data_IF_662860233813
#
_entry.id   IF_662860233813
#
_cell.length_a   1.000
_cell.length_b   1.000
_cell.length_c   1.000
_cell.angle_alpha   90.00
_cell.angle_beta   90.00
_cell.angle_gamma   90.00
#
_symmetry.space_group_name_H-M   'P 1'
#
loop_
_entity.id
_entity.type
_entity.pdbx_description
1 polymer ?
#
# COMPACT_ATOMS: atom_id res chain seq x y z
N UNK A 1 9.96 -0.81 25.88
CA UNK A 1 11.56 -0.82 26.55
C UNK A 1 12.74 -1.93 25.86
N UNK A 2 12.34 -2.75 25.15
CA UNK A 2 12.97 -3.82 24.24
C UNK A 2 13.15 -3.22 23.05
N UNK A 3 12.69 -2.50 22.16
CA UNK A 3 12.67 -2.35 20.82
C UNK A 3 13.76 -1.41 20.74
N UNK A 4 13.48 -0.31 21.34
CA UNK A 4 14.46 1.10 21.89
C UNK A 4 16.12 0.80 22.36
N UNK A 5 15.47 -0.58 22.96
CA UNK A 5 17.47 -0.65 23.59
C UNK A 5 17.99 -1.65 22.03
N UNK A 6 17.12 -2.84 21.27
CA UNK A 6 17.33 -3.15 20.28
C UNK A 6 17.88 -2.22 19.20
N UNK A 7 17.42 -1.08 19.04
CA UNK A 7 17.19 -0.49 18.15
C UNK A 7 18.58 0.53 18.11
N UNK A 8 18.59 1.34 19.24
CA UNK A 8 19.55 1.98 19.94
C UNK A 8 21.33 0.92 19.82
N UNK A 9 21.22 -0.66 20.10
CA UNK A 9 22.37 -1.26 19.67
C UNK A 9 22.73 -1.43 18.41
N UNK A 10 21.82 -1.95 17.60
CA UNK A 10 21.74 -1.74 16.36
C UNK A 10 22.36 -0.44 15.70
N UNK A 11 21.89 0.61 15.73
CA UNK A 11 21.94 1.86 15.43
C UNK A 11 23.69 1.88 15.96
N UNK A 12 23.98 2.17 17.33
CA UNK A 12 25.94 2.05 17.91
C UNK A 12 26.27 0.94 17.54
N UNK A 13 25.94 -0.20 16.98
CA UNK A 13 26.70 -0.91 16.60
C UNK A 13 27.05 -0.41 15.03
N UNK A 14 26.17 -0.09 14.59
CA UNK A 14 26.90 0.76 13.20
C UNK A 14 27.35 1.58 12.86
N UNK A 15 27.14 2.26 13.95
CA UNK A 15 28.10 3.34 13.99
C UNK A 15 29.66 3.02 14.38
N UNK A 16 29.81 2.26 15.45
CA UNK A 16 31.19 1.28 15.58
C UNK A 16 31.95 0.98 14.66
N UNK A 17 30.80 -0.07 13.83
CA UNK A 17 31.35 -0.65 12.59
C UNK A 17 31.78 0.14 11.56
N UNK A 18 30.96 1.31 11.41
CA UNK A 18 31.52 1.98 9.89
C UNK A 18 32.84 2.95 10.48
N UNK A 19 33.07 3.58 11.89
CA UNK A 19 33.72 4.09 12.47
C UNK A 19 35.47 3.68 11.98
N UNK A 20 34.95 1.97 12.72
CA UNK A 20 36.15 1.35 13.19
C UNK A 20 36.98 0.47 11.14
N UNK A 21 35.88 0.49 10.68
CA UNK A 21 35.50 0.16 8.80
C UNK A 21 36.29 1.11 7.89
N UNK A 22 35.86 2.39 8.50
CA UNK A 22 36.60 3.40 7.97
C UNK A 22 38.00 3.99 7.93
N UNK A 23 38.36 3.36 8.71
CA UNK A 23 40.05 3.17 9.57
C UNK A 23 40.87 2.44 8.58
N UNK A 24 40.00 1.35 8.01
CA UNK A 24 41.22 0.49 7.42
C UNK A 24 40.76 -0.16 6.03
N UNK A 25 39.41 0.66 5.16
CA UNK A 25 38.70 0.33 4.26
C UNK A 25 38.07 1.75 3.92
N UNK A 26 37.91 1.93 2.29
CA UNK A 26 37.31 2.73 1.84
C UNK A 26 35.29 2.20 1.46
N UNK A 27 34.66 3.00 2.64
CA UNK A 27 33.42 2.91 2.39
C UNK A 27 32.65 2.54 0.98
N UNK A 28 33.65 2.78 0.36
CA UNK A 28 33.01 2.61 -1.14
C UNK A 28 33.02 0.78 -1.66
N UNK A 29 33.75 0.26 -0.80
CA UNK A 29 33.98 -1.66 -0.85
C UNK A 29 32.69 -1.69 -0.04
N UNK A 30 32.54 -1.49 1.23
CA UNK A 30 31.34 -1.71 1.92
C UNK A 30 30.11 -1.64 1.23
N UNK A 31 30.03 -0.23 0.27
CA UNK A 31 28.70 -0.06 0.02
C UNK A 31 28.19 -1.45 -1.55
N UNK A 32 29.71 -1.25 -2.12
CA UNK A 32 29.24 -1.96 -3.37
C UNK A 32 29.55 -3.74 -3.14
N UNK A 33 29.78 -3.81 -1.77
CA UNK A 33 29.39 -5.84 -1.20
C UNK A 33 27.80 -5.38 -1.42
N UNK A 34 27.27 -4.58 -0.77
CA UNK A 34 25.65 -4.13 -0.20
C UNK A 34 24.77 -4.38 -1.51
N UNK A 35 25.80 -3.63 -2.34
CA UNK A 35 24.50 -3.06 -3.95
C UNK A 35 25.09 -4.61 -4.43
N UNK A 36 25.95 -5.06 -4.23
CA UNK A 36 26.48 -6.19 -5.37
C UNK A 36 25.00 -7.50 -4.67
N UNK A 37 25.27 -7.49 -3.44
CA UNK A 37 24.47 -8.67 -2.95
C UNK A 37 23.36 -8.30 -3.07
N UNK A 38 22.64 -7.12 -3.05
CA UNK A 38 21.19 -6.66 -3.59
C UNK A 38 21.16 -7.21 -4.70
N UNK A 39 21.59 -6.52 -5.49
CA UNK A 39 22.05 -7.06 -7.30
C UNK A 39 21.82 -8.72 -7.50
N UNK A 40 22.51 -9.57 -6.89
CA UNK A 40 22.40 -10.55 -6.69
C UNK A 40 21.02 -11.63 -6.07
N UNK A 41 21.01 -10.39 -5.06
CA UNK A 41 19.30 -11.47 -4.54
C UNK A 41 18.09 -10.94 -5.73
N UNK A 42 18.19 -9.34 -5.88
CA UNK A 42 17.22 -9.27 -7.34
C UNK A 42 17.52 -9.75 -8.44
N UNK A 43 18.75 -10.32 -8.99
CA UNK A 43 18.89 -11.04 -10.18
C UNK A 43 18.52 -13.00 -9.65
N UNK A 44 18.37 -13.27 -8.88
CA UNK A 44 17.92 -14.31 -8.01
C UNK A 44 16.37 -14.50 -8.22
N UNK A 45 15.51 -13.50 -7.67
CA UNK A 45 14.39 -13.74 -7.73
C UNK A 45 13.86 -13.78 -8.91
N UNK A 46 14.08 -12.52 -9.83
CA UNK A 46 14.01 -12.28 -11.37
C UNK A 46 14.12 -13.70 -11.83
N UNK A 47 15.15 -14.66 -12.00
CA UNK A 47 15.84 -15.65 -12.42
C UNK A 47 14.33 -16.91 -12.03
N UNK A 48 13.87 -17.02 -11.02
CA UNK A 48 13.71 -18.23 -9.90
C UNK A 48 11.98 -17.51 -11.05
N UNK A 49 11.22 -16.45 -10.78
CA UNK A 49 10.68 -16.08 -11.28
C UNK A 49 9.97 -16.38 -12.79
N UNK A 50 11.34 -16.39 -13.47
CA UNK A 50 11.20 -16.24 -14.87
C UNK A 50 11.28 -17.91 -14.91
N UNK A 51 11.99 -18.75 -14.32
CA UNK A 51 11.84 -20.20 -14.16
C UNK A 51 10.40 -20.88 -14.16
N UNK A 52 9.56 -19.73 -12.78
CA UNK A 52 8.38 -20.79 -12.56
C UNK A 52 7.66 -20.45 -13.17
N UNK A 53 7.69 -19.61 -13.91
CA UNK A 53 6.63 -18.91 -15.41
C UNK A 53 7.00 -19.93 -16.30
N UNK A 54 7.92 -20.40 -16.39
CA UNK A 54 8.35 -20.92 -18.08
C UNK A 54 7.84 -22.82 -17.66
N UNK A 55 7.58 -22.78 -16.39
CA UNK A 55 7.65 -24.74 -15.76
C UNK A 55 6.13 -24.50 -15.90
N UNK A 56 4.90 -23.32 -15.23
CA UNK A 56 3.94 -23.18 -15.38
C UNK A 56 3.08 -23.26 -16.98
N UNK A 57 3.95 -22.48 -17.82
CA UNK A 57 3.83 -22.64 -19.07
C UNK A 57 3.51 -23.98 -19.84
N UNK A 58 4.80 -24.78 -19.39
CA UNK A 58 4.87 -26.55 -19.92
C UNK A 58 4.05 -27.03 -19.36
N UNK A 59 3.78 -26.39 -18.31
CA UNK A 59 3.05 -27.87 -16.82
C UNK A 59 2.20 -26.61 -16.22
N UNK A 60 0.51 -26.32 -16.95
CA UNK A 60 -0.32 -25.63 -16.16
C UNK A 60 -0.08 -26.32 -14.50
N UNK A 61 -0.46 -25.78 -13.69
CA UNK A 61 -1.04 -26.05 -12.58
C UNK A 61 -2.04 -26.73 -12.35
N UNK A 62 -3.13 -27.54 -12.31
CA UNK A 62 -4.15 -28.21 -12.34
C UNK A 62 -4.86 -27.52 -11.31
N UNK A 63 -5.67 -26.77 -11.45
CA UNK A 63 -6.75 -25.88 -10.13
C UNK A 63 -7.67 -27.07 -9.90
N UNK A 64 -7.65 -27.28 -8.64
CA UNK A 64 -8.77 -28.11 -7.59
C UNK A 64 -10.10 -27.25 -7.95
N UNK A 65 -10.71 -27.62 -8.96
CA UNK A 65 -11.96 -27.37 -8.72
C UNK A 65 -13.13 -27.33 -7.75
N UNK A 66 -13.10 -28.75 -6.98
CA UNK A 66 -13.72 -28.35 -5.77
C UNK A 66 -13.11 -27.84 -4.53
N UNK A 67 -11.96 -27.44 -4.48
CA UNK A 67 -11.68 -26.37 -3.11
C UNK A 67 -12.51 -25.05 -3.24
N UNK A 68 -13.42 -24.73 -2.63
CA UNK A 68 -14.98 -24.16 -2.95
C UNK A 68 -15.10 -23.67 -1.06
N UNK A 69 -13.53 -23.47 -0.45
CA UNK A 69 -14.57 -23.19 1.02
C UNK A 69 -15.27 -22.17 1.06
N UNK A 70 -15.91 -22.19 2.76
CA UNK A 70 -17.25 -20.64 2.65
C UNK A 70 -16.33 -19.94 2.93
N UNK A 71 -16.20 -18.90 2.33
CA UNK A 71 -15.46 -17.47 3.01
C UNK A 71 -16.40 -16.42 3.70
N UNK A 72 -15.50 -16.05 4.80
CA UNK A 72 -16.79 -14.85 5.64
C UNK A 72 -15.26 -13.19 4.69
N UNK A 73 -16.33 -12.65 3.95
CA UNK A 73 -15.65 -11.30 3.87
C UNK A 73 -15.74 -10.26 4.94
N UNK A 74 -14.94 -9.70 5.46
CA UNK A 74 -15.20 -8.77 6.19
C UNK A 74 -14.21 -7.52 6.11
N UNK A 75 -15.22 -6.14 6.27
CA UNK A 75 -15.50 -4.78 5.80
C UNK A 75 -15.44 -4.03 7.01
N UNK A 76 -14.21 -3.38 7.76
CA UNK A 76 -14.11 -2.65 8.50
C UNK A 76 -14.40 -1.42 8.11
N UNK A 77 -15.34 -0.62 8.78
CA UNK A 77 -15.71 0.92 8.37
C UNK A 77 -15.51 1.49 9.88
N UNK A 78 -14.86 2.87 9.75
CA UNK A 78 -15.33 3.72 10.62
C UNK A 78 -15.30 5.35 10.19
N UNK A 79 -16.76 5.66 9.99
CA UNK A 79 -16.61 7.60 9.14
C UNK A 79 -16.57 6.74 7.47
N UNK A 80 -17.41 6.17 7.21
CA UNK A 80 -17.34 5.85 5.57
C UNK A 80 -18.59 5.59 4.63
N UNK A 81 -19.41 6.44 5.55
CA UNK A 81 -20.56 6.12 5.20
C UNK A 81 -21.27 7.08 3.28
N UNK A 82 -19.81 7.30 3.27
CA UNK A 82 -19.91 7.71 1.21
C UNK A 82 -19.40 6.79 0.73
N UNK A 83 -18.89 5.72 0.94
CA UNK A 83 -18.21 4.55 0.08
C UNK A 83 -18.45 3.32 0.57
N UNK A 84 -19.08 2.63 1.25
CA UNK A 84 -18.95 1.32 2.11
C UNK A 84 -20.30 1.34 1.34
N UNK A 85 -21.60 1.78 0.73
CA UNK A 85 -22.55 1.09 -0.21
C UNK A 85 -21.97 0.50 -1.10
N UNK A 86 -21.23 1.13 -1.94
CA UNK A 86 -20.96 0.90 -3.32
C UNK A 86 -19.50 -0.42 -2.98
N UNK A 87 -18.79 -0.36 -2.02
CA UNK A 87 -17.83 -1.03 -1.48
C UNK A 87 -18.99 -2.98 -1.81
N UNK A 88 -19.26 -2.83 -0.60
CA UNK A 88 -20.38 -3.90 -0.42
C UNK A 88 -21.45 -4.24 -1.55
N UNK A 89 -21.81 -3.69 -2.60
CA UNK A 89 -22.62 -3.84 -3.58
C UNK A 89 -21.93 -4.31 -4.86
N UNK A 90 -20.58 -4.25 -4.97
CA UNK A 90 -19.50 -4.16 -5.68
C UNK A 90 -19.40 -6.05 -5.27
N UNK A 91 -18.78 -6.19 -3.81
CA UNK A 91 -18.32 -7.23 -3.89
C UNK A 91 -19.18 -8.92 -3.79
N UNK A 92 -20.73 -8.30 -3.42
CA UNK A 92 -21.88 -8.85 -3.48
C UNK A 92 -21.62 -9.23 -5.37
N UNK A 93 -21.22 -8.83 -6.12
CA UNK A 93 -21.24 -9.19 -8.02
C UNK A 93 -20.13 -10.16 -7.80
N UNK A 94 -18.95 -10.68 -7.09
CA UNK A 94 -18.49 -11.69 -6.70
C UNK A 94 -19.29 -13.56 -7.81
N UNK A 95 -18.43 -13.97 -8.74
CA UNK A 95 -18.67 -15.35 -9.27
C UNK A 95 -18.30 -16.08 -8.39
N UNK A 96 -18.47 -16.03 -7.52
CA UNK A 96 -18.23 -16.95 -5.98
C UNK A 96 -19.53 -17.41 -4.73
N UNK A 97 -20.09 -18.58 -4.84
CA UNK A 97 -21.15 -18.75 -4.64
C UNK A 97 -21.12 -18.63 -3.31
N UNK A 98 -19.80 -19.46 -2.47
CA UNK A 98 -19.90 -19.97 -1.11
C UNK A 98 -19.40 -18.73 -0.24
N UNK A 99 -19.52 -17.67 0.25
CA UNK A 99 -19.42 -16.24 0.94
C UNK A 99 -20.42 -15.45 1.83
N UNK A 100 -20.16 -14.80 2.69
CA UNK A 100 -20.70 -13.96 3.16
C UNK A 100 -19.56 -12.60 3.34
N UNK A 101 -20.80 -11.38 4.02
CA UNK A 101 -20.00 -10.68 3.91
C UNK A 101 -20.63 -10.15 5.53
N UNK A 102 -19.67 -9.61 6.63
CA UNK A 102 -19.90 -9.36 7.28
C UNK A 102 -18.96 -7.50 7.22
N UNK A 103 -20.22 -6.40 7.52
CA UNK A 103 -19.70 -5.10 7.30
C UNK A 103 -20.06 -4.60 9.11
N UNK A 104 -18.69 -4.15 9.64
CA UNK A 104 -18.10 -3.84 10.71
C UNK A 104 -18.49 -2.21 10.97
N UNK A 105 -19.31 -1.51 11.69
CA UNK A 105 -18.73 0.07 12.21
C UNK A 105 -18.39 -0.01 12.90
N UNK A 106 -16.89 0.47 13.27
CA UNK A 106 -16.05 0.65 14.55
C UNK A 106 -16.10 2.03 15.14
N UNK A 107 -17.56 2.38 15.32
CA UNK A 107 -17.83 3.44 16.41
C UNK A 107 -17.95 4.80 15.67
N UNK A 108 -18.48 4.81 14.37
CA UNK A 108 -19.14 5.99 13.45
C UNK A 108 -19.10 6.85 14.50
N UNK A 109 -19.30 8.41 14.24
CA UNK A 109 -19.90 9.53 14.11
C UNK A 109 -20.86 10.13 13.56
N UNK A 110 -20.59 9.12 11.62
CA UNK A 110 -21.75 9.62 11.27
C UNK A 110 -22.74 8.52 10.65
N UNK A 111 -22.84 8.56 9.77
CA UNK A 111 -24.44 7.46 9.38
C UNK A 111 -23.85 6.52 8.77
N UNK A 112 -22.39 5.94 9.03
CA UNK A 112 -22.03 4.62 8.54
C UNK A 112 -23.08 3.44 9.36
N UNK A 113 -23.05 3.08 10.76
CA UNK A 113 -23.83 2.46 10.52
C UNK A 113 -25.15 2.20 10.85
N UNK A 114 -26.25 3.23 10.14
CA UNK A 114 -27.46 3.50 9.98
C UNK A 114 -27.13 2.66 8.49
N UNK A 115 -26.17 3.40 7.26
CA UNK A 115 -26.00 2.46 6.23
C UNK A 115 -25.85 1.10 6.19
N UNK A 116 -25.00 0.47 6.76
CA UNK A 116 -24.30 -1.14 7.23
C UNK A 116 -25.81 -1.53 7.48
N UNK A 117 -27.02 -1.08 8.62
CA UNK A 117 -28.15 -1.75 8.63
C UNK A 117 -28.94 -2.00 7.51
N UNK A 118 -29.29 -0.77 6.77
CA UNK A 118 -29.75 -0.66 5.54
C UNK A 118 -29.35 -1.62 4.69
N UNK A 119 -27.85 -1.92 4.26
CA UNK A 119 -27.37 -2.98 3.69
C UNK A 119 -27.91 -4.83 3.92
N UNK A 120 -27.81 -4.74 5.31
CA UNK A 120 -28.28 -6.18 5.50
C UNK A 120 -29.36 -6.53 5.90
N UNK A 121 -30.43 -5.37 6.11
CA UNK A 121 -32.06 -5.65 5.28
C UNK A 121 -32.04 -5.78 4.45
N UNK A 122 -31.34 -5.24 3.39
CA UNK A 122 -31.65 -5.79 1.82
C UNK A 122 -31.04 -6.57 1.28
N UNK A 123 -30.02 -7.27 1.61
CA UNK A 123 -29.11 -8.15 1.23
C UNK A 123 -28.56 -9.16 2.02
N UNK A 124 -29.62 -10.71 1.85
CA UNK A 124 -29.32 -11.79 2.96
C UNK A 124 -27.58 -12.27 3.20
N UNK A 125 -26.91 -11.98 2.14
CA UNK A 125 -25.24 -12.52 2.24
C UNK A 125 -25.07 -11.54 3.05
N UNK A 126 -25.53 -10.51 4.06
CA UNK A 126 -24.45 -9.38 4.32
C UNK A 126 -25.08 -9.64 5.98
N UNK A 127 -24.04 -9.35 7.11
CA UNK A 127 -24.43 -9.17 8.51
C UNK A 127 -23.42 -7.98 8.48
N UNK A 128 -24.30 -7.43 9.80
CA UNK A 128 -24.15 -5.81 10.30
C UNK A 128 -23.43 -6.25 12.03
N UNK A 129 -21.86 -5.50 12.06
CA UNK A 129 -21.73 -5.99 13.42
C UNK A 129 -21.46 -4.02 13.79
N UNK A 130 -22.06 -3.67 14.47
CA UNK A 130 -21.99 -2.37 15.16
C UNK A 130 -21.29 -2.41 16.52
N UNK A 131 -19.96 -1.91 16.65
CA UNK A 131 -19.08 -2.28 18.07
C UNK A 131 -20.16 -0.95 18.43
N UNK A 132 -19.80 -1.41 20.58
CA UNK A 132 -20.18 0.09 21.20
C UNK A 132 -19.01 1.05 21.50
N UNK A 133 -19.57 2.13 21.58
CA UNK A 133 -18.44 3.14 22.28
C UNK A 133 -17.31 2.58 22.96
N UNK A 134 -17.42 2.15 23.95
CA UNK A 134 -16.20 1.68 24.64
C UNK A 134 -15.22 0.65 24.21
N UNK A 135 -15.22 -0.55 23.11
CA UNK A 135 -14.91 -1.61 22.05
C UNK A 135 -13.45 -1.17 22.16
N UNK A 136 -12.44 -1.87 22.08
CA UNK A 136 -11.30 -1.58 21.73
C UNK A 136 -10.73 -1.04 20.44
N UNK A 137 -10.08 0.25 20.20
CA UNK A 137 -9.73 0.67 19.13
C UNK A 137 -8.79 0.20 18.03
N UNK A 138 -9.29 0.57 16.85
CA UNK A 138 -8.25 0.02 15.59
C UNK A 138 -8.71 -1.05 14.74
N UNK A 139 -8.54 -1.45 13.35
CA UNK A 139 -8.86 -2.13 12.52
C UNK A 139 -8.59 -3.92 13.38
N UNK A 140 -7.29 -4.22 13.65
CA UNK A 140 -7.14 -5.40 14.46
C UNK A 140 -8.32 -5.77 15.67
N UNK A 141 -8.69 -4.58 16.20
CA UNK A 141 -9.71 -5.26 17.48
C UNK A 141 -11.00 -5.67 16.23
N UNK A 142 -11.66 -4.91 15.46
CA UNK A 142 -12.83 -4.87 14.63
C UNK A 142 -12.50 -6.47 14.10
N UNK A 143 -11.66 -6.59 13.06
CA UNK A 143 -11.51 -8.00 12.82
C UNK A 143 -11.51 -8.82 13.76
N UNK A 144 -10.98 -8.77 14.74
CA UNK A 144 -11.35 -9.77 15.76
C UNK A 144 -12.23 -9.92 16.63
N UNK A 145 -13.36 -8.94 16.56
CA UNK A 145 -15.34 -8.78 17.26
C UNK A 145 -15.69 -9.60 16.31
N UNK A 146 -15.26 -9.51 14.40
CA UNK A 146 -15.91 -9.76 13.53
C UNK A 146 -15.75 -11.50 13.36
N UNK A 147 -14.22 -12.10 14.10
CA UNK A 147 -13.94 -13.51 13.33
C UNK A 147 -14.86 -14.15 14.20
N UNK A 148 -15.01 -14.03 15.38
CA UNK A 148 -15.83 -14.71 16.49
C UNK A 148 -17.64 -14.97 16.11
N UNK A 149 -18.03 -14.47 14.79
CA UNK A 149 -19.28 -14.98 14.39
C UNK A 149 -18.94 -14.83 13.15
N UNK A 150 -17.72 -14.93 12.21
CA UNK A 150 -17.50 -15.37 10.76
C UNK A 150 -18.00 -17.21 10.44
N UNK A 151 -18.41 -17.40 10.01
CA UNK A 151 -18.36 -18.72 9.78
C UNK A 151 -17.40 -19.41 8.56
N UNK A 152 -16.71 -19.00 7.69
CA UNK A 152 -15.70 -18.57 6.64
C UNK A 152 -14.74 -20.04 6.98
N UNK A 153 -14.13 -20.94 6.54
CA UNK A 153 -13.24 -21.91 6.58
C UNK A 153 -12.28 -21.01 5.99
N UNK A 154 -11.96 -19.66 5.27
CA UNK A 154 -11.21 -18.33 5.08
C UNK A 154 -11.77 -17.41 4.95
N UNK A 155 -10.96 -16.29 5.79
CA UNK A 155 -11.11 -14.73 5.71
C UNK A 155 -10.46 -13.85 4.88
N UNK A 156 -11.48 -13.15 4.44
CA UNK A 156 -10.93 -11.83 3.01
C UNK A 156 -11.22 -11.00 3.70
N UNK A 157 -10.45 -9.98 3.65
CA UNK A 157 -10.28 -8.80 4.45
C UNK A 157 -10.36 -7.72 3.42
N UNK A 158 -11.15 -6.62 3.43
CA UNK A 158 -11.05 -5.46 2.18
C UNK A 158 -11.07 -4.49 3.60
N UNK A 159 -10.59 -2.88 2.04
CA UNK A 159 -10.92 -1.53 3.24
C UNK A 159 -12.52 -1.51 2.69
N UNK A 160 -13.37 -0.61 3.24
CA UNK A 160 -14.47 0.31 2.90
C UNK A 160 -14.12 0.86 1.73
N UNK A 161 -13.74 1.25 1.10
CA UNK A 161 -13.73 1.91 -0.28
C UNK A 161 -12.87 0.70 -1.36
N UNK A 162 -13.02 -0.33 -1.00
CA UNK A 162 -12.40 -1.36 -2.46
C UNK A 162 -13.65 -1.82 -3.32
N UNK A 163 -13.12 -2.13 -4.41
CA UNK A 163 -13.59 -2.50 -5.36
C UNK A 163 -12.70 -3.32 -6.03
N UNK A 164 -13.27 -5.04 -6.70
CA UNK A 164 -13.21 -5.87 -7.40
C UNK A 164 -13.46 -6.47 -8.37
N UNK A 165 -13.13 -7.00 -9.25
CA UNK A 165 -13.27 -7.57 -10.45
C UNK A 165 -14.47 -8.80 -10.25
N UNK A 166 -15.55 -9.17 -10.72
CA UNK A 166 -16.35 -10.54 -10.99
C UNK A 166 -15.32 -11.46 -10.35
N UNK A 167 -14.32 -12.04 -10.75
CA UNK A 167 -13.56 -13.27 -11.00
C UNK A 167 -12.41 -13.18 -9.83
N UNK A 168 -12.53 -11.69 -9.00
CA UNK A 168 -11.46 -11.68 -7.86
C UNK A 168 -11.08 -12.79 -6.88
N UNK A 169 -12.35 -13.54 -6.15
CA UNK A 169 -12.26 -14.33 -5.41
C UNK A 169 -11.94 -15.67 -6.30
N UNK A 170 -12.57 -15.88 -7.09
CA UNK A 170 -12.19 -17.45 -7.88
C UNK A 170 -10.87 -17.39 -8.60
N UNK A 171 -9.97 -16.32 -8.52
CA UNK A 171 -8.64 -16.31 -9.18
C UNK A 171 -7.98 -16.43 -7.68
N UNK A 172 -8.61 -15.96 -6.65
CA UNK A 172 -7.66 -15.84 -5.15
C UNK A 172 -7.50 -17.02 -4.52
N UNK A 173 -8.91 -17.49 -4.02
CA UNK A 173 -8.82 -18.76 -3.78
C UNK A 173 -8.45 -20.31 -3.96
N UNK A 174 -8.01 -20.56 -4.77
CA UNK A 174 -6.82 -21.85 -5.76
C UNK A 174 -5.52 -21.44 -5.14
N UNK A 175 -5.15 -20.16 -4.75
CA UNK A 175 -4.00 -20.18 -3.95
C UNK A 175 -4.01 -20.75 -2.30
N UNK A 176 -4.65 -20.47 -2.01
CA UNK A 176 -4.99 -20.75 -0.53
C UNK A 176 -5.00 -22.56 -0.36
N UNK A 177 -5.54 -23.41 -1.44
CA UNK A 177 -5.39 -24.73 -0.93
C UNK A 177 -4.27 -25.67 -0.47
N UNK A 178 -3.00 -25.16 -1.03
CA UNK A 178 -1.93 -25.52 -0.17
C UNK A 178 -1.85 -25.79 1.16
N UNK A 179 -1.66 -26.99 1.73
CA UNK A 179 -2.16 -27.41 2.97
C UNK A 179 -0.59 -26.10 3.85
N UNK A 180 0.11 -25.84 3.07
CA UNK A 180 1.31 -25.13 3.84
C UNK A 180 0.98 -23.72 3.29
N UNK A 181 0.24 -23.80 3.15
CA UNK A 181 -0.39 -21.81 2.92
C UNK A 181 -1.21 -21.43 3.95
N UNK A 182 -1.02 -20.21 4.47
CA UNK A 182 -1.93 -19.95 5.57
C UNK A 182 -2.54 -18.55 5.29
N UNK A 183 -2.22 -17.83 4.03
CA UNK A 183 -2.75 -16.64 3.42
C UNK A 183 -2.41 -16.36 2.10
N UNK A 184 -3.12 -15.74 1.53
CA UNK A 184 -3.19 -14.81 -0.51
C UNK A 184 -3.35 -13.58 -0.27
N UNK A 185 -2.35 -13.07 -0.74
CA UNK A 185 -1.86 -11.37 -0.77
C UNK A 185 -2.70 -11.11 -2.33
N UNK A 186 -3.92 -10.34 -2.84
CA UNK A 186 -4.31 -10.06 -3.81
C UNK A 186 -3.06 -8.38 -4.54
N UNK A 187 -3.32 -8.77 -5.51
CA UNK A 187 -2.34 -7.03 -6.75
C UNK A 187 -3.02 -5.95 -5.84
N UNK A 188 -2.33 -4.99 -5.42
CA UNK A 188 -3.02 -3.64 -5.02
C UNK A 188 -2.95 -2.97 -6.01
N UNK A 189 -3.98 -1.81 -6.55
CA UNK A 189 -4.19 -0.51 -7.73
C UNK A 189 -4.21 0.15 -7.03
N UNK A 190 -4.18 1.59 -7.73
CA UNK A 190 -4.81 2.95 -7.13
C UNK A 190 -5.43 3.31 -8.21
N UNK A 191 -7.09 3.55 -7.98
CA UNK A 191 -8.10 3.60 -8.90
C UNK A 191 -8.63 4.71 -9.30
N UNK A 192 -7.84 5.91 -8.89
CA UNK A 192 -7.93 7.63 -9.19
C UNK A 192 -6.19 7.63 -9.43
N UNK A 193 -5.72 6.94 -9.75
CA UNK A 193 -4.22 7.39 -10.00
C UNK A 193 -3.60 8.20 -11.25
N UNK A 194 -5.16 8.76 -12.04
CA UNK A 194 -4.56 10.12 -13.09
C UNK A 194 -5.03 11.17 -12.21
N UNK A 195 -5.60 11.21 -10.82
CA UNK A 195 -6.23 12.46 -10.53
C UNK A 195 -4.52 13.71 -10.19
N UNK A 196 -3.83 12.70 -9.58
CA UNK A 196 -2.39 14.26 -10.03
C UNK A 196 -1.28 13.33 -9.75
N UNK A 197 -0.17 13.27 -9.29
CA UNK A 197 0.87 13.17 -9.33
C UNK A 197 1.56 12.12 -7.84
N UNK A 198 0.58 12.57 -7.17
CA UNK A 198 0.82 12.11 -5.57
C UNK A 198 0.07 10.40 -5.85
N UNK A 199 -1.30 10.31 -6.56
CA UNK A 199 -1.89 9.30 -7.03
C UNK A 199 -0.85 8.20 -7.81
N UNK A 200 -0.50 9.06 -8.87
CA UNK A 200 0.28 8.23 -9.92
C UNK A 200 1.10 7.62 -8.90
N UNK A 201 2.57 8.44 -8.22
CA UNK A 201 3.37 7.77 -7.79
C UNK A 201 3.08 6.74 -6.70
N UNK A 202 1.52 6.90 -5.42
CA UNK A 202 1.25 5.86 -5.23
C UNK A 202 0.57 4.39 -5.59
N UNK A 203 0.31 4.42 -7.26
CA UNK A 203 0.45 3.17 -8.07
C UNK A 203 1.46 2.93 -8.55
N UNK A 204 2.34 3.52 -8.40
CA UNK A 204 3.70 3.15 -9.16
C UNK A 204 4.31 2.49 -8.18
N UNK A 205 4.51 2.89 -6.77
CA UNK A 205 5.10 1.73 -5.70
C UNK A 205 4.21 1.08 -5.23
N UNK A 206 2.84 0.93 -5.44
CA UNK A 206 1.89 -0.77 -5.22
C UNK A 206 2.73 -1.60 -6.65
N UNK A 207 2.87 -0.79 -8.25
CA UNK A 207 2.79 -1.65 -8.91
C UNK A 207 5.06 -2.17 -8.67
N UNK A 208 5.79 -1.26 -8.14
CA UNK A 208 6.74 -1.97 -7.53
C UNK A 208 6.92 -2.64 -6.57
N UNK A 209 5.94 -2.40 -5.28
CA UNK A 209 5.83 -3.59 -4.63
C UNK A 209 5.08 -4.98 -5.08
N UNK A 210 4.30 -5.10 -6.18
CA UNK A 210 3.89 -6.53 -6.40
C UNK A 210 5.29 -6.97 -7.62
N UNK A 211 5.71 -5.83 -8.18
CA UNK A 211 7.34 -6.63 -8.39
C UNK A 211 8.15 -7.80 -7.52
N UNK A 212 8.21 -7.24 -6.27
CA UNK A 212 9.18 -7.43 -4.81
C UNK A 212 8.36 -8.73 -4.76
N UNK A 213 6.67 -8.56 -4.79
CA UNK A 213 5.96 -9.81 -3.50
C UNK A 213 5.71 -10.83 -4.70
N UNK A 214 5.85 -10.46 -6.32
CA UNK A 214 5.89 -12.02 -6.98
C UNK A 214 7.35 -12.70 -7.16
N UNK A 215 8.39 -11.88 -6.97
CA UNK A 215 9.97 -12.08 -7.06
C UNK A 215 10.41 -13.06 -5.58
N UNK A 216 9.62 -12.97 -4.52
CA UNK A 216 9.32 -13.10 -3.46
C UNK A 216 8.77 -14.60 -3.44
N UNK A 217 7.42 -14.39 -3.81
CA UNK A 217 6.15 -15.84 -4.34
C UNK A 217 7.22 -17.03 -4.87
N UNK A 218 8.05 -16.60 -6.11
CA UNK A 218 8.48 -17.65 -6.73
C UNK A 218 9.69 -18.32 -6.05
N UNK A 219 10.27 -17.58 -4.49
CA UNK A 219 11.16 -18.38 -3.86
C UNK A 219 10.51 -19.67 -2.46
N UNK A 220 9.67 -18.66 -2.21
CA UNK A 220 8.90 -19.29 -1.60
C UNK A 220 9.45 -18.49 -0.14
N UNK A 221 9.81 -16.86 -0.47
CA UNK A 221 10.21 -16.14 0.75
C UNK A 221 8.82 -15.61 1.33
N UNK A 222 9.31 -14.64 2.32
CA UNK A 222 8.22 -13.74 2.98
C UNK A 222 7.40 -12.79 2.32
N UNK A 223 6.81 -13.37 1.50
CA UNK A 223 5.43 -12.60 0.94
C UNK A 223 4.60 -11.96 2.00
N UNK A 224 4.84 -10.62 1.94
CA UNK A 224 3.65 -9.76 3.09
C UNK A 224 2.43 -9.53 2.62
N UNK A 225 1.36 -9.72 3.59
CA UNK A 225 -0.14 -8.74 3.44
C UNK A 225 -0.48 -7.85 3.28
N UNK A 226 -0.59 -6.69 2.80
CA UNK A 226 -0.83 -5.30 2.52
C UNK A 226 -2.41 -4.53 2.86
N UNK A 227 -3.37 -5.73 3.98
CA UNK A 227 -4.72 -4.83 4.76
C UNK A 227 -5.61 -4.96 4.11
N UNK A 228 -5.74 -5.25 2.66
CA UNK A 228 -6.81 -5.09 1.53
C UNK A 228 -6.79 -5.98 0.73
N UNK A 229 -7.94 -7.02 0.35
CA UNK A 229 -7.53 -8.18 -0.71
C UNK A 229 -6.73 -9.05 -0.13
N UNK A 230 -6.67 -9.32 1.44
CA UNK A 230 -6.14 -10.59 1.61
C UNK A 230 -7.01 -11.96 2.35
N UNK A 231 -6.89 -13.34 1.56
CA UNK A 231 -7.85 -13.83 1.63
C UNK A 231 -6.77 -15.32 2.43
N UNK A 232 -7.42 -15.04 4.32
CA UNK A 232 -6.63 -16.15 5.05
C UNK A 232 -7.39 -17.14 5.25
N UNK A 233 -6.76 -17.92 5.40
CA UNK A 233 -7.12 -19.97 6.10
C UNK A 233 -7.22 -19.62 7.40
N UNK A 234 -8.32 -19.88 8.21
CA UNK A 234 -8.83 -19.54 9.24
C UNK A 234 -8.35 -20.40 10.56
N UNK A 235 -7.83 -21.69 10.14
CA UNK A 235 -6.32 -22.30 11.22
C UNK A 235 -5.44 -21.37 10.91
N UNK A 236 -5.06 -21.09 9.27
CA UNK A 236 -3.65 -20.02 10.29
C UNK A 236 -3.92 -18.98 10.96
N UNK A 237 -4.95 -18.57 10.90
CA UNK A 237 -5.18 -17.25 11.65
C UNK A 237 -5.56 -17.75 13.13
N UNK A 238 -6.42 -18.69 13.04
CA UNK A 238 -6.09 -19.17 14.74
C UNK A 238 -5.40 -19.75 15.54
N UNK A 239 -4.17 -20.08 14.23
CA UNK A 239 -2.78 -20.80 15.15
C UNK A 239 -1.99 -19.57 15.50
N UNK A 240 -1.78 -18.49 14.74
CA UNK A 240 -1.35 -17.35 15.13
C UNK A 240 -1.91 -16.21 16.44
N UNK A 241 -3.26 -16.80 17.02
CA UNK A 241 -4.14 -16.00 17.71
C UNK A 241 -4.71 -14.52 17.35
N UNK A 242 -5.06 -14.84 15.96
CA UNK A 242 -6.12 -13.79 15.67
C UNK A 242 -4.79 -12.56 14.97
N UNK A 243 -5.44 -11.41 14.90
CA UNK A 243 -5.05 -9.73 14.97
C UNK A 243 -3.99 -9.40 16.11
N UNK A 244 -3.46 -9.00 16.20
CA UNK A 244 -2.39 -8.08 17.31
C UNK A 244 -3.32 -7.05 17.84
N UNK A 245 -3.88 -6.30 18.96
CA UNK A 245 -4.56 -5.38 18.48
C UNK A 245 -3.94 -3.97 18.98
N UNK A 246 -2.39 -4.54 19.05
CA UNK A 246 -1.37 -3.27 20.23
C UNK A 246 -0.58 -3.22 19.12
N UNK A 247 -0.27 -3.43 17.60
CA UNK A 247 0.22 -3.68 16.52
C UNK A 247 0.08 -2.19 15.93
N UNK A 248 0.74 -1.53 15.16
CA UNK A 248 0.53 -0.51 14.04
C UNK A 248 0.23 -0.56 12.62
N UNK A 249 0.51 -1.88 11.98
CA UNK A 249 0.03 -2.63 10.71
C UNK A 249 0.02 -3.70 10.82
N UNK A 250 -1.33 -4.42 10.92
CA UNK A 250 -1.85 -5.23 11.31
C UNK A 250 -1.67 -6.62 10.35
N UNK A 251 -1.67 -6.36 8.85
CA UNK A 251 -1.20 -7.18 8.10
C UNK A 251 -0.04 -7.49 8.18
N UNK A 252 1.04 -6.45 8.11
CA UNK A 252 2.40 -7.35 8.21
C UNK A 252 3.21 -7.65 9.58
N UNK A 253 2.35 -7.29 11.18
CA UNK A 253 2.11 -8.23 12.02
C UNK A 253 1.82 -9.47 11.82
N UNK A 254 0.52 -9.70 11.32
CA UNK A 254 0.04 -11.26 10.65
C UNK A 254 1.17 -11.84 10.10
N UNK A 255 1.36 -11.28 9.02
CA UNK A 255 2.71 -11.88 7.80
C UNK A 255 3.50 -12.60 8.31
N UNK A 256 4.20 -11.71 9.96
CA UNK A 256 5.37 -12.06 9.98
C UNK A 256 5.20 -13.31 11.21
N UNK A 257 3.90 -13.63 11.93
CA UNK A 257 3.49 -13.98 12.71
C UNK A 257 3.25 -15.58 11.97
N UNK A 258 2.57 -15.17 10.82
CA UNK A 258 2.47 -16.85 9.79
C UNK A 258 3.62 -17.12 9.73
N UNK A 259 4.67 -16.36 8.83
CA UNK A 259 6.00 -17.13 8.71
C UNK A 259 7.29 -17.80 9.77
N UNK A 260 6.92 -17.29 10.96
CA UNK A 260 7.42 -17.51 12.43
C UNK A 260 6.84 -18.70 12.72
N UNK A 261 5.53 -19.46 12.69
CA UNK A 261 4.69 -20.18 12.54
C UNK A 261 5.21 -21.53 11.30
N UNK A 262 6.04 -20.96 10.36
CA UNK A 262 6.10 -21.65 9.16
C UNK A 262 4.81 -22.15 8.35
N UNK A 263 3.60 -21.27 8.24
CA UNK A 263 2.79 -20.83 7.39
C UNK A 263 3.67 -20.24 6.05
N UNK A 264 3.56 -20.57 4.80
CA UNK A 264 3.64 -19.84 3.57
C UNK A 264 2.69 -18.72 2.91
N UNK A 265 2.92 -17.62 2.78
CA UNK A 265 1.71 -16.86 2.23
C UNK A 265 2.44 -16.36 0.43
N UNK A 266 1.51 -16.77 -0.47
CA UNK A 266 1.38 -16.67 -1.65
C UNK A 266 0.83 -14.82 -1.89
N UNK A 267 1.62 -14.74 -3.28
CA UNK A 267 0.89 -13.91 -3.52
C UNK A 267 0.22 -14.24 -5.28
N UNK A 268 -0.76 -13.40 -5.35
CA UNK A 268 -2.08 -13.29 -6.51
C UNK A 268 -1.94 -12.20 -7.23
N UNK A 269 -1.15 -12.42 -8.68
CA UNK A 269 -0.88 -11.12 -9.45
C UNK A 269 -2.60 -11.01 -10.28
N UNK A 270 -3.09 -11.82 -10.53
CA UNK A 270 -4.44 -11.69 -11.56
C UNK A 270 -5.31 -11.21 -10.75
N UNK A 271 -5.38 -11.51 -9.16
CA UNK A 271 -6.64 -11.08 -8.61
C UNK A 271 -6.20 -9.46 -8.05
N UNK A 272 -7.11 -8.41 -8.25
CA UNK A 272 -7.05 -7.43 -8.32
C UNK A 272 -7.90 -6.35 -7.29
N UNK A 273 -7.32 -5.52 -6.06
CA UNK A 273 -8.38 -4.81 -5.57
C UNK A 273 -7.76 -3.56 -5.76
N UNK A 274 -8.60 -2.75 -6.11
CA UNK A 274 -8.50 -1.04 -6.30
C UNK A 274 -9.04 -0.54 -5.18
N UNK A 275 -8.24 0.31 -4.80
CA UNK A 275 -8.89 1.68 -3.46
C UNK A 275 -8.27 2.90 -4.09
N UNK A 276 -8.67 3.80 -2.97
CA UNK A 276 -8.31 5.32 -2.87
C UNK A 276 -7.53 6.00 -3.10
N UNK A 277 -6.41 6.53 -3.86
CA UNK A 277 -5.18 6.90 -3.56
C UNK A 277 -5.57 8.53 -2.79
N UNK A 278 -4.46 8.50 -2.13
CA UNK A 278 -4.90 9.95 -1.42
C UNK A 278 -4.00 11.38 -2.35
N UNK A 279 -5.14 12.21 -2.87
CA UNK A 279 -4.72 13.26 -3.45
C UNK A 279 -3.81 14.46 -2.78
N UNK A 280 -3.73 14.51 -1.46
CA UNK A 280 -2.83 15.52 -0.91
C UNK A 280 -1.93 15.35 0.30
N UNK A 281 -0.72 15.85 -0.21
CA UNK A 281 0.67 15.38 0.55
C UNK A 281 0.61 15.52 2.18
N UNK A 282 0.00 15.77 3.01
CA UNK A 282 -0.10 15.82 4.08
C UNK A 282 -0.61 14.41 5.06
N UNK A 283 -2.02 14.29 4.27
CA UNK A 283 -2.60 12.84 4.81
C UNK A 283 -1.66 11.73 4.46
N UNK A 284 -1.65 12.09 2.99
CA UNK A 284 -0.46 10.90 2.59
C UNK A 284 0.80 10.39 3.45
N UNK A 285 1.63 11.70 3.69
CA UNK A 285 2.64 11.72 4.63
C UNK A 285 2.47 10.63 6.02
N UNK A 286 1.18 11.36 6.44
CA UNK A 286 0.65 10.76 7.89
C UNK A 286 0.44 9.36 7.20
N UNK A 287 0.31 9.08 6.47
CA UNK A 287 -0.10 7.52 6.05
C UNK A 287 1.30 6.50 5.82
N UNK A 288 2.25 6.98 5.07
CA UNK A 288 3.72 6.78 5.26
C UNK A 288 4.17 6.97 6.19
N UNK A 289 4.26 7.64 7.27
CA UNK A 289 4.80 7.57 8.83
C UNK A 289 4.39 6.62 9.49
N UNK A 290 2.75 6.54 9.33
CA UNK A 290 1.97 4.87 10.26
C UNK A 290 2.83 3.88 9.47
N UNK A 291 2.72 3.28 8.35
CA UNK A 291 3.50 2.25 7.62
C UNK A 291 5.27 1.99 8.21
N UNK A 292 5.19 3.32 7.42
CA UNK A 292 7.25 2.89 8.60
C UNK A 292 7.08 2.94 9.67
N UNK A 293 6.28 3.02 10.95
CA UNK A 293 6.80 2.89 12.03
C UNK A 293 6.71 1.66 12.56
N UNK A 294 5.14 1.03 11.71
CA UNK A 294 4.77 -0.44 12.20
C UNK A 294 5.90 -1.28 11.75
N UNK A 295 6.25 -1.26 10.43
CA UNK A 295 7.45 -1.75 9.40
C UNK A 295 8.49 -1.77 10.37
N UNK A 296 9.05 -0.55 10.97
CA UNK A 296 10.41 -0.91 11.79
C UNK A 296 10.07 -1.86 13.49
N UNK A 297 8.97 -1.38 13.56
CA UNK A 297 8.67 -1.58 15.04
C UNK A 297 8.47 -3.20 15.22
N UNK A 298 7.76 -3.60 13.92
CA UNK A 298 7.72 -5.36 13.76
C UNK A 298 8.97 -6.09 13.95
N UNK A 299 10.00 -5.25 12.79
CA UNK A 299 11.00 -5.77 13.00
C UNK A 299 11.98 -6.04 14.41
N UNK A 300 11.84 -5.18 14.96
CA UNK A 300 12.70 -4.70 16.32
C UNK A 300 11.90 -5.95 17.41
N UNK A 301 10.43 -6.35 17.20
CA UNK A 301 9.73 -6.65 18.13
C UNK A 301 10.40 -8.65 17.84
N UNK A 302 9.63 -8.93 16.62
CA UNK A 302 10.08 -9.87 16.45
C UNK A 302 11.18 -10.37 15.78
N UNK A 303 12.63 -9.45 16.21
CA UNK A 303 13.98 -10.10 15.56
C UNK A 303 14.80 -11.53 15.78
N UNK A 304 14.05 -11.61 16.85
CA UNK A 304 14.70 -12.78 17.82
C UNK A 304 14.23 -13.89 16.97
N UNK A 305 12.91 -14.23 16.75
CA UNK A 305 12.00 -15.13 16.48
C UNK A 305 12.17 -15.35 14.77
N UNK A 306 12.71 -14.29 13.83
CA UNK A 306 12.90 -14.34 12.51
C UNK A 306 13.86 -15.02 12.16
N UNK A 307 15.12 -14.68 13.18
CA UNK A 307 16.50 -15.68 12.90
C UNK A 307 16.35 -16.73 13.43
N UNK A 308 16.05 -16.82 14.65
CA UNK A 308 15.89 -18.41 15.48
C UNK A 308 14.65 -19.42 15.97
N UNK A 309 13.75 -18.80 15.00
CA UNK A 309 12.55 -20.09 14.87
C UNK A 309 12.78 -21.13 14.03
N UNK A 310 12.61 -22.22 14.58
CA UNK A 310 12.65 -23.40 14.32
C UNK A 310 11.42 -23.88 13.12
N UNK A 311 10.59 -23.53 13.23
CA UNK A 311 9.25 -23.64 12.62
C UNK A 311 9.28 -22.73 11.49
N UNK A 312 9.95 -21.64 11.63
CA UNK A 312 10.36 -20.25 10.25
C UNK A 312 10.55 -21.13 9.00
N UNK A 313 10.46 -21.09 7.52
CA UNK A 313 11.45 -21.32 6.50
C UNK A 313 12.82 -20.46 6.76
N UNK A 314 13.97 -21.20 6.60
CA UNK A 314 15.11 -20.06 5.75
C UNK A 314 14.97 -19.14 5.19
N UNK A 315 14.37 -19.80 3.97
CA UNK A 315 14.38 -18.72 2.73
C UNK A 315 13.17 -17.62 3.51
N UNK A 316 12.27 -17.78 3.85
CA UNK A 316 11.51 -16.70 4.78
C UNK A 316 12.33 -15.93 5.43
N UNK A 317 13.14 -16.54 6.29
CA UNK A 317 14.04 -15.90 7.37
C UNK A 317 14.97 -14.99 6.81
N UNK A 318 15.91 -15.53 5.68
CA UNK A 318 16.79 -15.05 4.54
C UNK A 318 16.25 -14.02 3.77
N UNK A 319 15.12 -14.18 3.46
CA UNK A 319 14.21 -13.14 2.81
C UNK A 319 13.77 -11.39 3.32
N UNK A 320 13.35 -11.77 4.86
CA UNK A 320 13.26 -10.65 5.80
C UNK A 320 14.54 -10.09 6.01
N UNK A 321 14.83 -10.67 6.33
CA UNK A 321 16.59 -10.36 6.87
C UNK A 321 17.29 -9.57 5.61
N UNK A 322 17.09 -9.96 4.19
CA UNK A 322 17.41 -8.89 3.33
C UNK A 322 16.81 -7.85 2.93
N UNK A 323 15.30 -7.51 3.30
CA UNK A 323 14.65 -6.90 3.08
C UNK A 323 14.62 -5.52 4.28
N UNK A 324 15.12 -6.00 5.94
CA UNK A 324 15.57 -5.18 6.42
C UNK A 324 15.98 -4.15 6.20
N UNK A 325 17.48 -4.78 5.29
CA UNK A 325 18.28 -4.09 4.84
C UNK A 325 18.52 -2.71 4.42
N UNK A 326 17.11 -2.60 3.63
CA UNK A 326 16.69 -1.07 3.31
C UNK A 326 16.65 -0.25 4.09
N UNK A 327 16.39 -0.58 5.29
CA UNK A 327 15.77 0.30 6.44
C UNK A 327 17.09 1.02 7.59
N UNK A 328 18.14 0.04 7.25
CA UNK A 328 19.84 0.19 7.77
C UNK A 328 20.30 1.58 6.67
N UNK A 329 19.90 1.08 5.41
CA UNK A 329 21.10 2.16 4.22
C UNK A 329 20.41 3.94 4.64
N UNK A 330 19.19 4.42 5.05
CA UNK A 330 19.62 5.97 5.39
C UNK A 330 20.48 6.23 6.54
N UNK A 331 20.26 5.30 7.24
CA UNK A 331 21.27 5.29 8.83
C UNK A 331 22.59 5.52 8.80
N UNK A 332 22.90 4.26 7.94
CA UNK A 332 24.16 3.89 7.07
C UNK A 332 24.54 5.24 6.36
N UNK A 333 23.79 5.85 5.23
CA UNK A 333 24.12 6.97 4.49
C UNK A 333 24.28 8.23 5.43
N UNK A 334 23.72 8.26 6.51
CA UNK A 334 23.67 9.89 6.83
C UNK A 334 24.63 9.86 7.73
N UNK A 335 25.51 8.14 8.38
CA UNK A 335 26.75 8.53 9.13
C UNK A 335 27.85 8.24 9.01
N UNK A 336 27.44 7.83 7.33
CA UNK A 336 28.77 7.94 6.73
C UNK A 336 29.40 9.31 6.63
N UNK A 337 28.31 10.58 6.24
CA UNK A 337 28.16 11.69 5.55
C UNK A 337 29.26 12.51 7.04
N UNK A 338 28.57 12.38 7.82
CA UNK A 338 28.75 12.90 9.28
C UNK A 338 29.79 12.74 9.57
N UNK A 339 30.45 11.62 9.68
CA UNK A 339 31.61 10.78 10.24
C UNK A 339 32.71 11.23 8.89
N UNK A 340 32.49 11.28 7.60
CA UNK A 340 33.30 11.79 6.45
C UNK A 340 33.64 13.13 6.33
N UNK A 341 32.29 14.44 7.47
CA UNK A 341 32.46 15.77 7.00
C UNK A 341 33.17 15.74 8.49
N UNK A 342 33.14 15.30 9.53
CA UNK A 342 33.83 15.81 10.40
C UNK A 342 35.72 15.44 10.62
N UNK A 343 35.86 13.98 9.51
CA UNK A 343 37.18 13.72 9.49
C UNK A 343 37.95 14.51 8.10
N UNK A 344 37.12 15.14 7.53
CA UNK A 344 37.11 16.70 6.76
C UNK A 344 37.44 18.02 7.25
N UNK A 345 36.63 18.19 7.97
CA UNK A 345 36.62 19.36 9.13
C UNK A 345 37.99 19.46 9.94
N UNK A 346 38.35 18.35 10.79
CA UNK A 346 39.24 17.56 11.23
C UNK A 346 40.73 17.70 10.70
N UNK A 347 40.48 18.03 9.45
CA UNK A 347 42.20 17.73 8.18
C UNK A 347 42.76 16.50 8.72
N UNK A 348 42.00 16.17 8.69
CA UNK A 348 42.12 14.01 8.79
C UNK A 348 41.72 13.17 7.24
N UNK A 349 41.05 14.37 6.47
CA UNK A 349 40.68 13.17 5.51
C UNK A 349 40.79 14.31 4.53
N UNK A 350 40.68 13.89 2.78
CA UNK A 350 40.94 14.72 1.75
C UNK A 350 39.09 15.05 1.53
N UNK A 351 38.97 16.37 1.23
CA UNK A 351 37.19 16.47 0.59
C UNK A 351 36.97 15.35 -0.22
N UNK A 352 37.69 15.29 -1.52
CA UNK A 352 37.36 14.65 -2.82
C UNK A 352 36.43 12.59 -2.10
N UNK A 353 36.67 12.70 -0.62
CA UNK A 353 36.25 11.20 -0.01
C UNK A 353 34.43 11.76 0.12
N UNK A 354 34.67 12.79 0.11
CA UNK A 354 32.73 12.84 0.33
C UNK A 354 32.06 12.63 -1.03
N UNK A 355 32.92 13.30 -2.28
CA UNK A 355 32.23 12.28 -3.64
C UNK A 355 31.75 10.89 -3.79
N UNK A 356 32.29 10.20 -3.20
CA UNK A 356 32.14 9.05 -3.49
C UNK A 356 31.26 8.50 -2.44
N UNK A 357 30.68 8.71 -1.39
CA UNK A 357 28.97 8.70 -0.45
C UNK A 357 28.03 9.28 -1.44
N UNK A 358 28.54 10.20 -2.15
CA UNK A 358 27.30 11.13 -3.06
C UNK A 358 26.96 10.11 -4.01
N UNK A 359 28.19 9.53 -4.78
CA UNK A 359 27.83 9.06 -6.17
C UNK A 359 27.18 7.77 -5.69
N UNK A 360 27.28 6.93 -4.72
CA UNK A 360 26.58 5.61 -4.12
C UNK A 360 25.16 5.82 -4.15
N UNK A 361 24.87 7.20 -3.15
CA UNK A 361 23.34 7.15 -3.11
C UNK A 361 22.78 7.28 -4.70
N UNK A 362 23.26 7.91 -5.41
CA UNK A 362 22.83 8.13 -7.01
C UNK A 362 22.66 6.51 -7.35
N UNK A 363 23.57 5.87 -7.30
CA UNK A 363 23.22 4.02 -7.71
C UNK A 363 22.42 3.66 -7.38
N UNK A 364 22.23 3.97 -5.81
CA UNK A 364 21.22 3.26 -4.83
C UNK A 364 19.32 3.98 -5.93
N UNK A 365 19.76 5.40 -5.55
CA UNK A 365 18.51 5.90 -6.62
C UNK A 365 18.15 5.38 -7.69
N UNK A 366 19.21 4.96 -8.46
CA UNK A 366 19.11 4.50 -10.20
C UNK A 366 18.65 2.96 -9.72
N UNK A 367 19.07 2.19 -9.00
CA UNK A 367 18.35 1.10 -8.16
C UNK A 367 17.09 1.03 -8.41
N UNK A 368 16.31 2.02 -7.49
CA UNK A 368 14.90 2.35 -7.48
C UNK A 368 14.25 2.77 -8.57
N UNK A 369 15.04 3.60 -9.91
CA UNK A 369 14.61 3.94 -11.22
C UNK A 369 14.04 2.74 -11.68
N UNK A 370 15.53 2.09 -11.93
CA UNK A 370 15.43 0.82 -13.00
C UNK A 370 14.27 -0.13 -12.33
N UNK A 371 14.28 -0.87 -11.19
CA UNK A 371 13.13 -1.39 -10.75
C UNK A 371 11.63 -0.62 -11.00
N UNK A 372 11.38 0.80 -10.31
CA UNK A 372 10.35 1.33 -10.99
C UNK A 372 9.30 1.01 -12.67
N UNK A 373 10.99 1.46 -13.31
CA UNK A 373 10.61 1.50 -14.52
C UNK A 373 9.97 0.02 -14.99
N UNK A 374 11.37 -1.40 -14.67
CA UNK A 374 10.71 -2.21 -15.23
C UNK A 374 9.58 -2.86 -14.54
N UNK A 375 9.22 -2.10 -13.15
CA UNK A 375 7.72 -2.93 -12.95
C UNK A 375 6.58 -2.22 -13.67
N UNK A 376 6.77 -1.02 -14.02
CA UNK A 376 5.77 -0.42 -15.01
C UNK A 376 5.45 -0.89 -16.46
N UNK A 377 6.60 -1.41 -16.84
CA UNK A 377 6.38 -1.96 -18.30
C UNK A 377 6.16 -3.36 -17.72
N UNK A 378 5.98 -3.69 -16.88
CA UNK A 378 6.13 -5.58 -16.71
C UNK A 378 4.38 -5.41 -16.37
N UNK A 379 4.31 -4.85 -15.34
CA UNK A 379 2.87 -5.27 -14.75
C UNK A 379 1.82 -4.40 -15.42
N UNK A 380 2.17 -3.00 -15.46
CA UNK A 380 1.24 -1.99 -15.78
C UNK A 380 1.03 -1.09 -17.47
N UNK A 381 2.25 -2.58 -18.26
CA UNK A 381 2.18 -2.67 -20.01
C UNK A 381 2.46 -0.87 -20.35
N UNK A 382 2.59 -0.09 -19.50
CA UNK A 382 3.09 1.00 -19.81
C UNK A 382 4.07 1.28 -21.00
N UNK A 383 3.79 2.21 -21.86
CA UNK A 383 4.98 2.86 -22.78
C UNK A 383 6.29 2.64 -22.86
N UNK A 384 7.14 2.83 -22.98
CA UNK A 384 8.74 2.54 -22.96
C UNK A 384 9.08 4.32 -22.41
N UNK A 385 8.80 5.46 -23.33
CA UNK A 385 8.82 6.68 -22.87
C UNK A 385 8.00 7.07 -21.00
N UNK A 386 6.85 6.89 -21.38
CA UNK A 386 6.17 6.91 -20.35
C UNK A 386 6.59 6.30 -18.60
N UNK A 387 6.90 5.32 -19.05
CA UNK A 387 7.50 4.70 -18.20
C UNK A 387 8.81 4.79 -17.46
N UNK A 388 9.83 5.65 -18.55
CA UNK A 388 10.92 6.57 -17.78
C UNK A 388 10.75 7.82 -17.22
N UNK A 389 9.55 8.31 -17.84
CA UNK A 389 9.27 9.59 -17.11
C UNK A 389 8.72 9.61 -15.63
N UNK A 390 7.77 8.69 -15.83
CA UNK A 390 6.89 8.16 -14.03
C UNK A 390 7.80 7.51 -13.47
N UNK A 391 9.11 6.14 -13.88
CA UNK A 391 9.74 6.21 -13.10
C UNK A 391 10.76 6.92 -12.64
N UNK A 392 10.90 7.83 -12.95
CA UNK A 392 11.63 9.08 -12.72
C UNK A 392 11.23 10.15 -11.77
N UNK A 393 9.82 10.64 -11.83
CA UNK A 393 8.75 11.23 -10.71
C UNK A 393 9.52 10.88 -10.16
N UNK A 394 8.38 9.08 -9.81
CA UNK A 394 8.22 7.87 -8.74
C UNK A 394 9.97 7.70 -7.52
N UNK A 395 10.64 7.90 -8.24
CA UNK A 395 11.83 7.70 -7.57
C UNK A 395 12.51 9.08 -7.23
N UNK A 396 12.27 10.58 -7.15
CA UNK A 396 12.05 11.56 -6.77
C UNK A 396 11.23 11.86 -5.49
N UNK A 397 9.92 11.38 -5.64
CA UNK A 397 9.09 11.16 -4.53
C UNK A 397 9.39 10.20 -3.68
N UNK A 398 10.12 9.07 -3.80
CA UNK A 398 10.66 7.85 -2.94
C UNK A 398 11.60 8.85 -1.86
N UNK A 399 12.54 9.34 -2.68
CA UNK A 399 13.94 9.89 -2.11
C UNK A 399 13.29 10.99 -1.06
N UNK A 400 12.53 12.09 -1.77
CA UNK A 400 11.83 13.01 -0.49
C UNK A 400 10.92 12.54 0.58
N UNK A 401 10.28 11.79 0.09
CA UNK A 401 9.06 11.04 1.58
C UNK A 401 9.65 10.02 2.48
N UNK A 402 10.07 8.95 1.73
CA UNK A 402 10.96 8.33 2.44
C UNK A 402 11.93 7.92 3.06
N UNK A 403 12.89 9.04 2.85
CA UNK A 403 14.19 8.81 3.21
C UNK A 403 14.19 9.73 4.57
N UNK A 404 13.83 10.99 4.71
CA UNK A 404 13.57 11.54 5.89
C UNK A 404 13.04 11.18 6.74
N UNK A 405 11.81 10.50 6.19
CA UNK A 405 11.14 9.67 7.27
C UNK A 405 11.87 8.31 7.86
N UNK A 406 12.12 7.55 7.16
CA UNK A 406 13.14 6.47 7.86
C UNK A 406 14.15 6.90 8.93
N UNK A 407 15.11 7.96 9.10
CA UNK A 407 15.46 9.06 9.60
C UNK A 407 14.48 9.34 10.75
N UNK A 408 13.23 10.48 10.83
CA UNK A 408 12.46 10.79 11.84
C UNK A 408 11.67 9.31 12.30
N UNK A 409 11.13 8.02 11.81
CA UNK A 409 10.74 7.52 12.83
C UNK A 409 11.87 6.39 13.75
N UNK A 410 13.11 5.95 13.00
CA UNK A 410 14.26 5.76 13.94
C UNK A 410 14.53 6.70 15.26
N UNK A 411 14.90 8.07 15.22
CA UNK A 411 14.83 9.07 16.03
C UNK A 411 13.41 9.26 17.34
N UNK A 412 12.02 8.90 16.65
CA UNK A 412 11.02 8.93 17.33
C UNK A 412 11.15 7.77 17.89
N UNK A 413 11.13 6.50 17.62
CA UNK A 413 11.32 4.72 18.35
C UNK A 413 12.04 5.47 19.33
N UNK A 414 13.50 5.95 19.29
CA UNK A 414 14.49 6.10 20.40
C UNK A 414 14.47 7.14 21.64
N UNK A 415 13.33 8.11 21.03
CA UNK A 415 13.34 9.16 22.23
C UNK A 415 12.04 9.81 22.38
N UNK A 416 11.06 9.38 21.30
CA UNK A 416 9.55 9.75 21.49
C UNK A 416 8.83 8.42 22.14
N UNK A 417 7.49 8.48 23.25
CA UNK A 417 6.38 7.90 23.36
C UNK A 417 6.21 6.91 22.23
N UNK A 418 5.87 5.58 22.46
CA UNK A 418 5.22 5.04 21.38
C UNK A 418 3.68 5.75 21.37
N UNK A 419 3.29 6.22 20.35
CA UNK A 419 1.59 6.58 19.81
C UNK A 419 0.90 5.85 19.33
N UNK A 420 -0.22 5.47 19.45
CA UNK A 420 -0.90 4.87 18.58
C UNK A 420 -2.09 5.20 18.30
N UNK A 421 -2.22 7.33 18.21
CA UNK A 421 -3.47 7.74 17.50
C UNK A 421 -2.55 7.97 16.12
N UNK A 422 -4.34 7.11 15.49
CA UNK A 422 -4.29 6.41 14.42
C UNK A 422 -4.67 7.49 12.90
N UNK A 423 -4.57 8.94 13.58
CA UNK A 423 -4.94 10.02 12.27
C UNK A 423 -5.33 9.50 11.03
N UNK A 424 -6.94 9.20 11.00
CA UNK A 424 -7.63 8.43 9.83
C UNK A 424 -7.02 9.24 8.20
N UNK A 425 -7.17 8.41 7.36
CA UNK A 425 -7.27 8.76 5.83
C UNK A 425 -8.26 8.77 5.70
N UNK A 426 -8.73 9.93 5.40
CA UNK A 426 -10.25 11.10 4.42
C UNK A 426 -10.75 9.94 3.50
N UNK A 427 -11.57 9.30 3.18
CA UNK A 427 -11.81 8.87 2.18
C UNK A 427 -12.95 9.73 0.82
N UNK A 428 -13.56 9.10 -0.54
CA UNK A 428 -14.72 9.69 -1.16
C UNK A 428 -14.28 11.22 -1.28
N UNK A 429 -12.78 12.18 -1.09
CA UNK A 429 -12.63 13.46 -1.07
C UNK A 429 -12.58 13.08 -2.79
N UNK A 430 -12.57 12.60 -3.58
CA UNK A 430 -12.75 12.83 -5.33
C UNK A 430 -14.21 12.38 -5.52
N UNK A 431 -15.02 12.14 -5.08
CA UNK A 431 -16.16 12.08 -5.09
C UNK A 431 -17.17 13.30 -4.92
N UNK A 432 -16.87 14.23 -3.61
CA UNK A 432 -16.99 15.41 -3.17
C UNK A 432 -16.58 16.40 -3.69
N UNK A 433 -15.26 16.23 -4.73
CA UNK A 433 -14.58 17.60 -5.61
C UNK A 433 -15.30 17.29 -6.99
N UNK A 434 -15.67 16.17 -7.70
CA UNK A 434 -15.89 16.06 -8.55
C UNK A 434 -17.74 16.24 -8.31
N UNK A 435 -18.45 15.92 -7.38
CA UNK A 435 -19.54 16.89 -7.30
C UNK A 435 -19.50 17.80 -7.43
N UNK A 436 -18.52 18.67 -6.36
CA UNK A 436 -18.92 19.76 -6.47
C UNK A 436 -18.10 20.68 -7.89
N UNK A 437 -17.41 20.32 -8.77
CA UNK A 437 -17.27 20.73 -10.15
C UNK A 437 -18.51 20.41 -10.78
N UNK A 438 -19.10 19.05 -10.99
CA UNK A 438 -20.51 18.63 -11.72
C UNK A 438 -21.15 20.39 -11.64
N UNK A 439 -21.60 20.72 -10.11
CA UNK A 439 -22.39 21.42 -9.46
C UNK A 439 -22.23 22.86 -9.82
N UNK A 440 -21.07 23.19 -9.77
CA UNK A 440 -20.31 24.39 -10.25
C UNK A 440 -20.34 24.48 -12.27
N UNK A 441 -19.73 23.52 -12.86
CA UNK A 441 -20.13 23.57 -14.02
C UNK A 441 -21.44 23.88 -14.63
N UNK A 442 -22.19 22.97 -13.99
CA UNK A 442 -24.41 23.36 -13.86
C UNK A 442 -24.45 24.57 -13.90
N UNK A 443 -23.79 25.60 -12.60
CA UNK A 443 -23.96 26.89 -12.61
C UNK A 443 -23.77 27.87 -13.77
N UNK A 444 -22.43 27.43 -13.71
CA UNK A 444 -22.07 28.54 -15.08
C UNK A 444 -22.48 27.92 -16.53
N UNK A 445 -23.33 26.78 -17.09
CA UNK A 445 -23.66 26.68 -17.73
C UNK A 445 -25.40 27.17 -17.93
N UNK A 446 -25.65 27.17 -16.71
CA UNK A 446 -27.04 27.65 -16.91
C UNK A 446 -26.67 29.91 -16.51
N UNK A 447 -25.86 30.25 -15.70
CA UNK A 447 -25.88 31.60 -16.03
C UNK A 447 -25.08 31.77 -17.74
N UNK A 448 -24.63 31.07 -18.39
CA UNK A 448 -24.04 31.17 -19.66
C UNK A 448 -25.42 30.91 -20.71
N UNK A 449 -26.76 30.28 -20.36
CA UNK A 449 -27.86 30.02 -21.22
C UNK A 449 -28.79 31.20 -20.68
N UNK A 450 -28.60 31.80 -19.63
CA UNK A 450 -29.66 33.16 -19.03
C UNK A 450 -28.74 34.43 -19.91
N UNK A 451 -27.28 34.51 -19.79
CA UNK A 451 -26.53 35.79 -20.51
C UNK A 451 -27.45 35.70 -22.03
N UNK A 452 -26.95 34.27 -22.85
CA UNK A 452 -27.71 34.11 -24.17
C UNK A 452 -28.84 34.62 -24.18
N UNK A 453 -29.76 34.39 -23.43
CA UNK A 453 -31.26 34.34 -23.67
C UNK A 453 -31.60 35.76 -23.34
N UNK A 454 -30.77 37.17 -22.52
CA UNK A 454 -30.65 38.16 -22.28
C UNK A 454 -30.44 38.90 -23.48
N UNK A 455 -29.13 38.59 -24.09
CA UNK A 455 -28.30 39.49 -25.14
C UNK A 455 -29.19 38.75 -26.28
N UNK A 456 -29.94 37.80 -26.70
CA UNK A 456 -30.66 37.45 -27.66
C UNK A 456 -32.06 38.14 -28.12
N UNK A 457 -32.83 38.27 -26.70
CA UNK A 457 -33.73 39.06 -26.84
C UNK A 457 -33.87 40.45 -26.74
N UNK A 458 -32.26 41.25 -26.13
CA UNK A 458 -32.02 42.81 -26.43
C UNK A 458 -31.44 42.87 -27.56
N UNK A 459 -31.10 41.62 -28.84
CA UNK A 459 -30.83 41.60 -30.21
C UNK A 459 -31.98 41.94 -30.90
N UNK A 460 -32.62 40.60 -30.57
CA UNK A 460 -33.94 40.72 -30.94
C UNK A 460 -34.74 42.39 -30.93
N UNK A 461 -34.99 42.48 -29.91
CA UNK A 461 -35.65 43.99 -29.56
C UNK A 461 -35.03 45.15 -30.43
N UNK A 462 -33.62 44.97 -30.53
CA UNK A 462 -32.89 46.26 -31.49
C UNK A 462 -33.27 46.24 -32.76
N UNK A 463 -33.14 45.02 -33.41
CA UNK A 463 -33.67 44.58 -34.81
C UNK A 463 -34.79 44.84 -35.10
N UNK A 464 -35.77 44.55 -34.28
CA UNK A 464 -37.26 44.93 -34.25
C UNK A 464 -37.72 46.55 -34.55
N UNK A 465 -37.07 47.17 -33.48
CA UNK A 465 -36.73 49.20 -33.47
C UNK A 465 -36.32 49.32 -35.00
N UNK A 466 -35.35 49.13 -35.63
CA UNK A 466 -34.33 49.47 -36.56
C UNK A 466 -35.11 48.82 -37.96
N UNK A 467 -35.74 47.66 -37.93
CA UNK A 467 -37.02 47.37 -38.99
C UNK A 467 -38.11 48.69 -39.07
N UNK A 468 -38.74 48.73 -38.01
CA UNK A 468 -39.92 49.95 -37.59
C UNK A 468 -39.17 51.03 -38.35
N UNK A 469 -38.38 51.46 -37.93
CA UNK A 469 -37.76 52.82 -38.30
C UNK A 469 -37.42 52.85 -39.58
N UNK A 470 -36.98 51.54 -40.20
CA UNK A 470 -36.83 51.70 -41.95
C UNK A 470 -38.50 51.37 -42.65
N UNK A 471 -39.00 50.76 -42.03
CA UNK A 471 -40.81 50.66 -42.64
C UNK A 471 -41.12 52.40 -42.73
N UNK A 472 -41.05 53.19 -41.67
CA UNK A 472 -41.69 54.33 -41.80
C UNK A 472 -40.88 55.15 -42.81
N UNK A 473 -39.80 55.11 -43.35
CA UNK A 473 -39.04 56.13 -44.40
C UNK A 473 -39.69 55.10 -45.77
N UNK A 474 -40.59 54.06 -45.81
CA UNK A 474 -40.45 53.82 -47.39
C UNK A 474 -42.11 54.75 -47.67
N UNK A 475 -42.85 54.95 -46.70
CA UNK A 475 -44.53 55.44 -46.91
C UNK A 475 -44.38 56.79 -46.95
N UNK A 476 -42.91 57.62 -46.61
CA UNK A 476 -43.15 58.78 -47.16
C UNK A 476 -42.26 59.01 -48.30
#
# INVERSE_FOLDING_TARGET
MKERVLLFTIVFGLGVFIYIFQSYFNTVWGLAFLCTFMFIYALFMNLSYKLQKRKLQKYPQIINQNFKPFVSVMIPAHNEESVITNTVENVLQMDYENFEIIVIDDRSSDNTASVIKDLERKYDKVTALIRTADAFPGKSAVLNDALKIAKGEAILVFDADATVDADFLSKLVPNLEPKDVGAVQARKVIRNKNANLLTRCQNNEYTMDAHFQVGRDSIKGAVELRGNGELIKREALEDIGGWNNYTITDDLDMSTRLHIKGWDIRFCLDAVVYEEGIIYLWPLYRQRRRWLEGTIRRYLEYFGDVLFSRDMSLRASLDMTAYITQFIMPGWFLMEILIRGFKVLAKQAPTHMLYSSIFIGCVIGFGFFFAARYALRRYDFMPRLDATFEALETSIYLLIIWFPLVLYICFKILFMKKDMNWGKTAHGLVMEEEASIKDFIKKELQKTKEYTKEYTEKYTEKLKQILAEKGEKNDN
#
